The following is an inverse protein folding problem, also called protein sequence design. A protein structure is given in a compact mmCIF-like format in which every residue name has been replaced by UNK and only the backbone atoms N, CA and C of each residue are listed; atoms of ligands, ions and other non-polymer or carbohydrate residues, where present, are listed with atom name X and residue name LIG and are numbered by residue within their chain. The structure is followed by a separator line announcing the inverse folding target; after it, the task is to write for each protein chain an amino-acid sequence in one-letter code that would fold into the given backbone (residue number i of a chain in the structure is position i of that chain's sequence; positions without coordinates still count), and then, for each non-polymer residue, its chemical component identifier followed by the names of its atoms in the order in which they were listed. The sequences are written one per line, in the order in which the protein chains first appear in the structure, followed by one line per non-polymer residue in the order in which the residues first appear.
data_IF_092333725746
#
_entry.id   IF_092333725746
#
_cell.length_a   1.000
_cell.length_b   1.000
_cell.length_c   1.000
_cell.angle_alpha   90.00
_cell.angle_beta   90.00
_cell.angle_gamma   90.00
#
_symmetry.space_group_name_H-M   'P 1'
#
loop_
_entity.id
_entity.type
_entity.pdbx_description
1 polymer ?
#
# COMPACT_ATOMS: atom_id res chain seq x y z
N UNK A 1 -8.30 23.87 29.33
CA UNK A 1 -9.24 24.09 29.23
C UNK A 1 -9.53 24.98 27.86
N UNK A 2 -9.97 24.34 26.47
CA UNK A 2 -10.10 25.07 25.26
C UNK A 2 -11.82 24.55 25.22
N UNK A 3 -11.88 25.64 24.22
CA UNK A 3 -13.63 25.95 24.16
C UNK A 3 -14.08 24.90 23.31
N UNK A 4 -15.24 23.81 23.44
CA UNK A 4 -16.13 22.97 22.50
C UNK A 4 -16.94 23.45 22.43
N UNK A 5 -17.50 24.89 22.05
CA UNK A 5 -18.14 25.60 21.25
C UNK A 5 -18.01 25.35 20.30
N UNK A 6 -18.55 24.80 19.17
CA UNK A 6 -18.26 24.97 17.66
C UNK A 6 -18.32 23.84 16.83
N UNK A 7 -18.12 22.90 17.13
CA UNK A 7 -18.49 21.39 16.97
C UNK A 7 -19.65 20.89 16.50
N UNK A 8 -20.16 21.75 15.08
CA UNK A 8 -21.01 21.08 14.49
C UNK A 8 -21.60 19.37 14.73
N UNK A 9 -20.63 18.66 14.99
CA UNK A 9 -20.54 16.90 14.61
C UNK A 9 -21.53 16.70 16.55
N UNK A 10 -21.20 17.56 17.33
CA UNK A 10 -21.57 17.05 19.21
C UNK A 10 -23.61 17.95 18.96
N UNK A 11 -23.79 18.73 17.89
CA UNK A 11 -25.04 19.47 17.69
C UNK A 11 -26.08 18.22 17.48
N UNK A 12 -25.30 17.70 16.50
CA UNK A 12 -26.19 16.64 15.64
C UNK A 12 -26.54 15.48 16.47
N UNK A 13 -26.20 15.25 17.71
CA UNK A 13 -26.77 13.80 18.76
C UNK A 13 -25.75 12.88 17.69
N UNK A 14 -24.69 13.81 17.02
CA UNK A 14 -23.90 12.25 16.28
C UNK A 14 -23.18 11.58 17.62
N UNK A 15 -23.41 10.67 18.06
CA UNK A 15 -22.39 10.28 19.36
C UNK A 15 -21.17 9.47 18.67
N UNK A 16 -20.24 10.26 18.30
CA UNK A 16 -18.58 9.97 17.91
C UNK A 16 -18.19 9.14 19.01
N UNK A 17 -18.79 8.10 19.12
CA UNK A 17 -18.00 6.74 19.47
C UNK A 17 -16.81 6.82 18.26
N UNK A 18 -15.86 7.36 18.94
CA UNK A 18 -14.02 7.01 18.50
C UNK A 18 -14.14 5.27 18.42
N UNK A 19 -14.52 4.67 17.84
CA UNK A 19 -14.47 3.66 17.23
C UNK A 19 -12.95 3.93 16.05
N UNK A 20 -11.62 3.28 16.82
CA UNK A 20 -10.25 4.16 15.28
C UNK A 20 -10.93 3.79 14.21
N UNK A 21 -11.06 4.75 13.71
CA UNK A 21 -11.24 5.07 12.26
C UNK A 21 -9.76 4.42 12.09
N UNK A 22 -9.38 2.60 11.37
CA UNK A 22 -8.27 2.64 10.89
C UNK A 22 -8.48 3.41 9.80
N UNK A 23 -7.74 4.35 9.70
CA UNK A 23 -7.75 5.03 8.15
C UNK A 23 -6.82 4.19 6.75
N UNK A 24 -7.51 3.50 6.10
CA UNK A 24 -6.11 3.05 5.30
C UNK A 24 -6.06 4.46 4.12
N UNK A 25 -4.27 4.19 4.85
CA UNK A 25 -3.86 5.25 3.71
C UNK A 25 -4.05 5.26 2.21
N UNK A 26 -4.33 6.60 1.70
CA UNK A 26 -4.38 6.76 0.41
C UNK A 26 -3.41 5.99 -0.28
N UNK A 27 -2.98 5.27 -1.44
CA UNK A 27 -1.76 4.93 -2.09
C UNK A 27 -1.15 5.63 -2.61
N UNK A 28 -0.25 6.38 -2.01
CA UNK A 28 0.68 7.37 -2.22
C UNK A 28 1.11 6.80 -4.07
N UNK A 29 1.93 7.15 -4.93
CA UNK A 29 2.01 7.40 -6.53
C UNK A 29 2.96 7.78 -6.82
N UNK A 30 4.50 7.70 -6.64
CA UNK A 30 5.65 8.21 -7.10
C UNK A 30 5.51 8.95 -8.41
N UNK A 31 6.21 9.89 -8.69
CA UNK A 31 6.67 10.75 -9.71
C UNK A 31 7.22 9.39 -10.86
N UNK A 32 6.88 9.63 -12.15
CA UNK A 32 7.21 8.55 -13.16
C UNK A 32 9.11 8.63 -13.22
N UNK A 33 9.66 9.71 -12.77
CA UNK A 33 11.23 9.85 -12.70
C UNK A 33 11.42 8.83 -11.89
N UNK A 34 10.99 8.83 -10.92
CA UNK A 34 11.79 8.03 -9.74
C UNK A 34 11.30 6.84 -9.94
N UNK A 35 9.75 6.84 -9.85
CA UNK A 35 9.73 5.14 -10.71
C UNK A 35 10.67 4.04 -11.67
N UNK A 36 10.86 5.25 -12.27
CA UNK A 36 11.80 4.49 -14.02
C UNK A 36 13.10 4.68 -13.53
N UNK A 37 13.39 5.12 -12.53
CA UNK A 37 14.65 5.10 -12.28
C UNK A 37 14.81 4.15 -10.93
N UNK A 38 14.13 3.77 -10.20
CA UNK A 38 13.83 2.39 -9.29
C UNK A 38 13.75 1.08 -10.13
N UNK A 39 12.74 1.18 -11.09
CA UNK A 39 12.83 0.11 -12.25
C UNK A 39 13.95 -0.44 -12.86
N UNK A 40 14.98 0.79 -13.03
CA UNK A 40 16.21 0.87 -13.83
C UNK A 40 17.42 0.12 -12.47
N UNK A 41 16.98 0.33 -11.42
CA UNK A 41 18.03 0.33 -10.75
C UNK A 41 17.70 -1.30 -9.95
N UNK A 42 16.81 -2.19 -10.25
CA UNK A 42 16.41 -3.15 -9.69
C UNK A 42 17.31 -4.39 -10.00
N UNK A 43 17.90 -5.27 -9.31
CA UNK A 43 18.53 -6.76 -10.30
C UNK A 43 17.85 -7.41 -11.08
N UNK A 44 19.02 -7.97 -11.70
CA UNK A 44 18.10 -9.30 -12.81
C UNK A 44 16.97 -10.33 -12.20
N UNK A 45 17.21 -10.78 -10.66
CA UNK A 45 16.49 -11.40 -9.96
C UNK A 45 15.07 -10.44 -9.12
N UNK A 46 15.07 -9.31 -8.65
CA UNK A 46 14.03 -8.30 -8.48
C UNK A 46 13.08 -8.45 -9.63
N UNK A 47 14.08 -7.70 -10.71
CA UNK A 47 12.63 -7.39 -12.24
C UNK A 47 12.11 -8.42 -12.64
N UNK A 48 12.88 -10.12 -12.48
CA UNK A 48 12.27 -10.58 -13.40
C UNK A 48 11.54 -11.32 -12.55
N UNK A 49 10.90 -10.86 -11.18
CA UNK A 49 9.98 -11.30 -10.44
C UNK A 49 8.73 -10.22 -10.26
N UNK A 50 9.13 -9.02 -10.54
CA UNK A 50 8.21 -7.77 -10.81
C UNK A 50 7.65 -7.68 -12.02
N UNK A 51 8.40 -8.35 -12.99
CA UNK A 51 7.64 -8.60 -14.47
C UNK A 51 6.73 -9.60 -14.55
N UNK A 52 6.74 -10.67 -13.78
CA UNK A 52 6.47 -11.94 -13.45
C UNK A 52 5.17 -11.45 -12.54
N UNK A 53 4.93 -10.83 -11.36
CA UNK A 53 3.65 -10.63 -10.57
C UNK A 53 2.93 -9.88 -11.32
N UNK A 54 3.74 -8.20 -12.83
CA UNK A 54 2.54 -7.81 -13.12
C UNK A 54 1.92 -8.98 -14.64
N UNK A 55 2.67 -10.02 -14.83
CA UNK A 55 2.45 -10.72 -15.74
C UNK A 55 0.91 -11.36 -15.42
N UNK A 56 1.12 -11.93 -14.08
CA UNK A 56 -0.21 -13.00 -13.34
C UNK A 56 -1.19 -11.87 -13.32
N UNK A 57 -1.02 -11.06 -12.73
CA UNK A 57 -2.31 -9.82 -12.78
C UNK A 57 -2.76 -9.55 -14.00
N UNK A 58 -2.27 -9.13 -15.11
CA UNK A 58 -2.36 -8.66 -16.64
C UNK A 58 -3.02 -9.81 -16.93
N UNK A 59 -2.95 -11.04 -16.73
CA UNK A 59 -3.71 -12.43 -17.36
C UNK A 59 -4.67 -12.50 -16.76
N UNK A 60 -5.34 -11.95 -15.54
CA UNK A 60 -6.00 -12.36 -14.40
C UNK A 60 -6.48 -13.90 -14.15
N UNK A 61 -5.13 -13.74 -13.35
CA UNK A 61 -4.55 -15.01 -12.53
C UNK A 61 -5.51 -14.53 -10.94
N UNK A 62 -6.69 -15.72 -10.59
CA UNK A 62 -7.31 -14.86 -9.50
C UNK A 62 -6.74 -15.07 -8.37
N UNK A 63 -5.69 -15.88 -8.11
CA UNK A 63 -5.10 -15.64 -7.11
C UNK A 63 -3.42 -16.45 -6.88
N UNK A 64 -2.72 -15.25 -6.60
CA UNK A 64 -1.46 -16.29 -6.51
C UNK A 64 -0.48 -15.64 -4.79
N UNK A 65 0.19 -16.47 -4.25
CA UNK A 65 0.62 -16.91 -3.08
C UNK A 65 2.04 -16.84 -3.09
N UNK A 66 3.45 -15.81 -2.77
CA UNK A 66 4.57 -15.85 -2.85
C UNK A 66 5.47 -15.72 -2.04
N UNK A 67 6.20 -16.57 -1.43
CA UNK A 67 7.02 -15.82 -0.54
C UNK A 67 8.32 -15.76 -0.81
N UNK A 68 8.66 -14.33 -0.80
CA UNK A 68 10.49 -13.90 -0.96
C UNK A 68 11.47 -13.88 0.18
N UNK A 69 12.32 -14.73 -0.40
CA UNK A 69 13.58 -14.92 0.77
C UNK A 69 14.80 -14.28 0.35
N UNK A 70 15.72 -13.92 1.34
CA UNK A 70 16.87 -12.79 0.92
C UNK A 70 17.25 -12.80 2.54
N UNK A 71 18.75 -12.87 1.93
CA UNK A 71 20.08 -11.96 3.59
C UNK A 71 19.28 -10.20 3.74
N UNK A 72 20.15 -10.28 4.98
CA UNK A 72 19.59 -8.62 5.23
C UNK A 72 20.32 -7.57 3.80
N UNK A 73 19.93 -6.45 3.66
CA UNK A 73 20.39 -5.83 3.22
C UNK A 73 20.22 -5.84 1.63
N UNK A 74 20.13 -7.12 0.94
CA UNK A 74 19.87 -7.27 -0.28
C UNK A 74 18.32 -6.32 -1.01
N UNK A 75 17.97 -5.55 -0.49
CA UNK A 75 16.98 -4.67 -1.49
C UNK A 75 15.72 -5.18 -1.48
N UNK A 76 15.03 -5.80 -0.57
CA UNK A 76 13.68 -6.23 -0.71
C UNK A 76 12.52 -5.31 -0.29
N UNK A 77 13.10 -4.29 0.81
CA UNK A 77 12.17 -3.09 0.68
C UNK A 77 11.72 -2.42 -0.41
N UNK A 78 12.93 -2.52 -1.32
CA UNK A 78 13.01 -1.71 -2.74
C UNK A 78 12.03 -2.85 -3.93
N UNK A 79 12.13 -3.96 -3.59
CA UNK A 79 11.73 -4.91 -4.36
C UNK A 79 9.62 -4.74 -4.47
N UNK A 80 9.68 -4.45 -2.90
CA UNK A 80 8.49 -4.75 -2.33
C UNK A 80 7.80 -3.16 -2.94
N UNK A 81 8.33 -2.00 -2.91
CA UNK A 81 7.83 -0.44 -3.39
C UNK A 81 7.90 -0.65 -5.10
N UNK A 82 8.86 -1.63 -5.87
CA UNK A 82 8.79 -1.82 -6.93
C UNK A 82 7.40 -2.53 -7.63
N UNK A 83 7.09 -3.84 -7.09
CA UNK A 83 5.79 -4.19 -7.50
C UNK A 83 4.17 -3.68 -7.12
N UNK A 84 4.61 -2.99 -5.82
CA UNK A 84 3.52 -1.99 -5.36
C UNK A 84 3.25 -1.05 -6.43
N UNK A 85 3.77 -0.24 -6.89
CA UNK A 85 4.05 1.33 -7.66
C UNK A 85 3.66 0.32 -9.28
N UNK A 86 3.95 -0.85 -9.36
CA UNK A 86 3.79 -1.11 -10.32
C UNK A 86 2.31 -1.76 -11.02
N UNK A 87 2.03 -1.86 -9.45
CA UNK A 87 -0.21 -2.14 -9.42
C UNK A 87 -1.02 -1.30 -9.72
N UNK A 88 -0.30 -0.51 -8.68
CA UNK A 88 -0.81 1.02 -8.84
C UNK A 88 -1.29 1.36 -10.28
N UNK A 89 -0.03 1.93 -10.72
CA UNK A 89 0.17 2.42 -11.89
C UNK A 89 -0.66 1.71 -13.14
N UNK A 90 -0.79 0.05 -12.86
CA UNK A 90 -1.56 -0.33 -13.60
C UNK A 90 -2.98 -0.25 -13.49
N UNK A 91 -3.26 -0.49 -12.76
CA UNK A 91 -4.77 -0.39 -12.01
C UNK A 91 -5.60 1.35 -12.41
N UNK A 92 -4.77 2.28 -11.89
CA UNK A 92 -5.13 3.58 -12.45
C UNK A 92 -4.80 3.83 -14.28
N UNK A 93 -4.35 3.08 -14.69
CA UNK A 93 -3.66 3.47 -16.36
C UNK A 93 -5.73 2.48 -17.16
N UNK A 94 -6.67 1.81 -16.34
CA UNK A 94 -7.25 1.31 -16.90
C UNK A 94 -8.50 2.22 -16.69
N UNK A 95 -9.25 1.79 -17.53
CA UNK A 95 -10.66 2.91 -17.51
C UNK A 95 -11.60 2.82 -16.51
N UNK A 96 -12.28 3.62 -15.40
CA UNK A 96 -13.45 3.34 -14.88
C UNK A 96 -12.82 2.97 -13.41
N UNK A 97 -11.70 3.00 -13.27
CA UNK A 97 -10.92 3.34 -11.88
C UNK A 97 -10.68 4.18 -11.18
N UNK A 98 -11.15 4.62 -10.05
CA UNK A 98 -10.95 5.66 -9.65
C UNK A 98 -9.43 5.66 -8.79
N UNK A 99 -8.24 7.05 -8.71
CA UNK A 99 -7.25 7.15 -7.95
C UNK A 99 -7.31 6.85 -6.60
N UNK A 100 -8.67 6.80 -5.85
CA UNK A 100 -8.28 6.87 -4.38
C UNK A 100 -8.94 5.62 -4.57
N UNK A 101 -9.61 4.66 -5.29
CA UNK A 101 -9.84 2.93 -4.37
C UNK A 101 -8.44 2.61 -4.00
N UNK A 102 -8.81 1.62 -2.92
CA UNK A 102 -7.56 0.74 -2.54
C UNK A 102 -7.80 -0.50 -3.06
N UNK A 103 -6.03 -0.88 -4.25
CA UNK A 103 -6.58 -1.77 -4.87
C UNK A 103 -5.22 -2.37 -4.65
N UNK A 104 -3.85 -2.09 -4.17
CA UNK A 104 -3.03 -2.98 -3.71
C UNK A 104 -2.88 -2.35 -1.47
N UNK A 105 -2.72 -2.62 -1.10
CA UNK A 105 -2.15 -2.98 0.53
C UNK A 105 -1.23 -3.20 1.21
N UNK A 106 0.31 -2.45 1.66
CA UNK A 106 1.21 -2.93 2.05
C UNK A 106 1.20 -3.08 3.49
N UNK A 107 1.50 -4.05 4.01
CA UNK A 107 1.28 -4.44 5.50
C UNK A 107 2.47 -5.33 6.11
N UNK A 108 2.73 -5.11 7.53
CA UNK A 108 4.19 -5.54 8.31
C UNK A 108 3.55 -5.97 9.68
N UNK A 109 4.16 -6.97 10.00
CA UNK A 109 3.88 -7.41 11.20
C UNK A 109 4.45 -6.51 12.82
N UNK A 110 4.70 -5.04 12.25
CA UNK A 110 5.19 -4.76 13.54
C UNK A 110 5.07 -3.27 13.28
N UNK A 111 5.09 -2.42 14.06
CA UNK A 111 4.76 -0.75 13.60
C UNK A 111 6.42 -0.09 12.44
N UNK A 112 7.13 -0.37 13.59
CA UNK A 112 8.59 -0.28 12.73
C UNK A 112 8.90 -1.13 11.23
N UNK A 113 8.29 -1.82 10.78
CA UNK A 113 8.54 -2.59 9.50
C UNK A 113 7.47 -1.93 8.60
N UNK A 114 6.62 -1.08 9.36
CA UNK A 114 5.15 -0.88 8.27
C UNK A 114 5.65 0.43 7.75
N UNK A 115 6.39 1.46 8.95
CA UNK A 115 6.81 2.29 8.82
C UNK A 115 7.76 2.93 7.36
N UNK A 116 8.58 1.58 7.47
CA UNK A 116 9.70 1.15 6.49
C UNK A 116 9.66 1.32 4.96
N UNK A 117 8.53 1.02 5.08
CA UNK A 117 7.40 0.48 3.36
C UNK A 117 6.46 1.01 2.85
N UNK A 118 6.09 2.41 4.23
CA UNK A 118 5.25 2.90 3.85
C UNK A 118 3.75 2.73 4.08
N UNK A 119 3.50 1.26 4.88
CA UNK A 119 2.56 0.74 4.65
C UNK A 119 1.59 0.45 6.38
N UNK A 120 0.86 -0.67 6.65
CA UNK A 120 0.04 -0.32 7.78
C UNK A 120 0.58 -1.80 8.58
N UNK A 121 0.16 -1.76 9.83
CA UNK A 121 0.38 -2.90 11.09
C UNK A 121 -1.06 -4.16 10.21
N UNK A 122 -0.25 -5.18 10.04
CA UNK A 122 -1.51 -6.04 9.28
C UNK A 122 -2.06 -6.34 10.35
N UNK A 123 -1.92 -6.14 11.70
CA UNK A 123 -3.25 -6.36 12.86
C UNK A 123 -4.10 -5.25 12.56
N UNK A 124 -3.66 -4.64 12.48
CA UNK A 124 -4.52 -2.86 12.39
C UNK A 124 -5.00 -3.43 10.99
N UNK A 125 -4.89 -3.38 9.94
CA UNK A 125 -5.08 -3.23 8.65
C UNK A 125 -6.59 -4.44 8.52
N UNK A 126 -6.37 -5.41 9.48
CA UNK A 126 -7.27 -6.69 8.93
C UNK A 126 -8.33 -6.54 10.16
N UNK A 127 -8.49 -5.52 11.54
CA UNK A 127 -8.92 -5.45 12.87
C UNK A 127 -8.99 -6.92 13.00
N UNK A 128 -7.60 -7.08 13.44
CA UNK A 128 -7.60 -8.50 14.30
C UNK A 128 -7.78 -7.91 15.93
N UNK A 129 -8.35 -8.90 16.87
CA UNK A 129 -8.18 -8.79 18.58
C UNK A 129 -6.56 -8.77 19.00
#
# INVERSE_FOLDING_TARGET
IGNTEGDIFVEMGINTRTGKVEHCNVPKIIPDTEYQQMMRNLNNNQRKYTLNVMNLIKNGENQFFHFINGRAGVGKSTLIEAVYQSILRFYNSLPGYYPDSIRAALCAPTGKAAALIEGMILHSFLSLP
#
